data_IF_119341879236
#
_entry.id   IF_119341879236
#
_cell.length_a   1.000
_cell.length_b   1.000
_cell.length_c   1.000
_cell.angle_alpha   90.00
_cell.angle_beta   90.00
_cell.angle_gamma   90.00
#
_symmetry.space_group_name_H-M   'P 1'
#
loop_
_entity.id
_entity.type
_entity.pdbx_description
1 polymer ?
#
# COMPACT_ATOMS: atom_id res chain seq x y z
N UNK A 1 5.75 9.29 6.77
CA UNK A 1 4.16 9.11 5.59
C UNK A 1 4.78 8.66 4.94
N UNK A 2 3.61 8.00 4.28
CA UNK A 2 3.53 7.86 2.95
C UNK A 2 2.12 8.80 2.64
N UNK A 3 1.54 9.08 1.37
CA UNK A 3 0.70 10.11 0.84
C UNK A 3 0.54 9.54 -0.08
N UNK A 4 -0.57 8.93 -0.56
CA UNK A 4 -1.45 8.58 -2.29
C UNK A 4 -2.27 9.71 -2.23
N UNK A 5 -1.58 9.66 -3.57
CA UNK A 5 -2.83 10.93 -4.54
C UNK A 5 -3.32 10.63 -5.69
N UNK A 6 -4.61 10.58 -6.15
CA UNK A 6 -5.15 10.12 -6.92
C UNK A 6 -5.75 11.05 -7.98
N UNK A 7 -5.59 10.81 -9.25
CA UNK A 7 -5.89 11.73 -10.36
C UNK A 7 -6.71 10.93 -11.02
N UNK A 8 -7.25 12.34 -12.22
CA UNK A 8 -8.05 11.64 -13.41
C UNK A 8 -7.06 11.50 -14.38
N UNK A 9 -7.28 10.50 -15.41
CA UNK A 9 -6.57 10.53 -16.47
C UNK A 9 -5.63 9.55 -16.15
N UNK A 10 -3.84 9.41 -16.94
CA UNK A 10 -2.86 9.11 -17.49
C UNK A 10 -2.02 9.26 -15.93
N UNK A 11 -1.12 8.41 -15.50
CA UNK A 11 -0.08 8.84 -14.90
C UNK A 11 0.65 9.90 -15.45
N UNK A 12 1.31 9.95 -16.67
CA UNK A 12 2.32 10.52 -18.12
C UNK A 12 1.65 12.06 -17.68
N UNK A 13 -0.21 12.58 -17.54
CA UNK A 13 -0.50 13.76 -17.61
C UNK A 13 -0.93 14.36 -15.94
N UNK A 14 -0.40 13.86 -14.78
CA UNK A 14 -1.03 13.92 -13.65
C UNK A 14 -0.18 15.24 -13.66
N UNK A 15 -0.93 16.17 -12.65
CA UNK A 15 -0.72 17.90 -12.61
C UNK A 15 -1.83 17.84 -11.26
N UNK A 16 -1.89 19.25 -10.39
CA UNK A 16 -2.54 19.61 -9.06
C UNK A 16 -4.31 19.65 -9.49
N UNK A 17 -4.25 20.20 -10.78
CA UNK A 17 -5.71 20.33 -11.24
C UNK A 17 -6.45 19.27 -11.70
N UNK A 18 -5.77 18.03 -12.14
CA UNK A 18 -6.54 17.05 -12.00
C UNK A 18 -6.55 15.81 -10.77
N UNK A 19 -6.03 16.44 -9.72
CA UNK A 19 -6.40 15.83 -8.29
C UNK A 19 -7.61 15.76 -7.74
N UNK A 20 -8.31 14.59 -7.51
CA UNK A 20 -8.99 14.07 -6.98
C UNK A 20 -9.50 13.56 -5.77
N UNK A 21 -8.03 13.05 -5.28
CA UNK A 21 -8.31 12.70 -3.78
C UNK A 21 -6.48 12.24 -2.97
N UNK A 22 -6.86 12.63 -1.38
CA UNK A 22 -4.95 12.54 -0.92
C UNK A 22 -5.72 12.01 -0.25
N UNK A 23 -4.48 10.78 0.20
CA UNK A 23 -5.01 9.97 1.18
C UNK A 23 -3.57 9.99 2.25
N UNK A 24 -3.41 10.79 3.16
CA UNK A 24 -2.31 10.29 4.35
C UNK A 24 -2.35 9.12 5.25
N UNK A 25 -1.47 8.71 5.27
CA UNK A 25 -1.05 7.45 6.46
C UNK A 25 0.16 8.06 6.69
N UNK A 26 0.26 7.57 7.96
CA UNK A 26 1.14 8.01 9.21
C UNK A 26 1.17 7.58 10.25
N UNK A 27 2.37 6.99 11.05
CA UNK A 27 2.15 6.83 12.37
C UNK A 27 1.54 7.03 13.41
N UNK A 28 0.99 6.73 13.84
CA UNK A 28 0.20 6.71 15.57
C UNK A 28 1.32 6.00 16.35
N UNK A 29 1.53 4.90 16.52
CA UNK A 29 2.84 4.36 17.19
C UNK A 29 3.28 3.06 16.23
N UNK A 30 4.56 3.59 16.56
CA UNK A 30 5.91 2.59 15.56
C UNK A 30 6.20 1.11 16.58
N UNK A 31 5.88 0.21 15.58
CA UNK A 31 6.40 -1.20 16.11
C UNK A 31 6.29 -2.15 15.40
N UNK A 32 6.86 -3.93 15.46
CA UNK A 32 6.65 -4.42 14.55
C UNK A 32 4.91 -5.09 13.85
N UNK A 33 3.89 -4.79 14.63
CA UNK A 33 2.57 -4.50 14.71
C UNK A 33 2.44 -3.00 14.74
N UNK A 34 2.29 -2.13 13.55
CA UNK A 34 2.49 -0.40 14.01
C UNK A 34 0.96 -0.31 13.46
N UNK A 35 0.69 1.27 14.17
CA UNK A 35 -0.41 1.73 14.26
C UNK A 35 -0.49 2.99 13.64
N UNK A 36 -1.29 2.77 12.67
CA UNK A 36 -1.09 3.94 11.28
C UNK A 36 -2.33 4.72 11.96
N UNK A 37 -2.18 6.38 11.04
CA UNK A 37 -3.50 7.51 11.54
C UNK A 37 -3.62 7.87 9.75
N UNK A 38 -4.70 8.17 9.40
CA UNK A 38 -5.10 7.68 8.05
C UNK A 38 -6.15 8.92 8.01
N UNK A 39 -5.51 10.09 7.13
CA UNK A 39 -6.78 10.99 6.88
C UNK A 39 -6.82 11.49 5.42
N UNK A 40 -7.52 11.84 4.95
CA UNK A 40 -8.36 11.58 3.53
C UNK A 40 -8.71 13.13 3.12
N UNK A 41 -8.37 13.56 2.01
CA UNK A 41 -9.34 14.83 1.19
C UNK A 41 -9.84 14.40 0.12
N UNK A 42 -11.26 14.71 -0.44
CA UNK A 42 -11.87 14.18 -1.56
C UNK A 42 -12.06 15.39 -1.97
N UNK A 43 -11.85 15.34 -3.35
CA UNK A 43 -12.61 16.61 -4.61
C UNK A 43 -14.06 16.57 -4.24
N UNK A 44 -14.55 17.71 -3.89
CA UNK A 44 -16.30 17.96 -3.41
C UNK A 44 -16.16 17.35 -2.66
N UNK A 45 -16.10 17.08 -1.70
CA UNK A 45 -16.52 16.37 -0.36
C UNK A 45 -15.79 17.26 0.95
N UNK A 46 -14.40 17.59 0.70
CA UNK A 46 -13.78 17.94 1.56
C UNK A 46 -12.64 17.23 2.06
N UNK A 47 -12.37 17.27 3.55
CA UNK A 47 -11.42 17.08 4.54
C UNK A 47 -12.45 15.56 4.94
N UNK A 48 -12.12 14.54 4.95
CA UNK A 48 -13.05 13.50 5.69
C UNK A 48 -12.76 13.31 7.14
N UNK A 49 -13.23 12.80 8.15
CA UNK A 49 -13.04 12.29 9.72
C UNK A 49 -11.62 11.74 9.15
N UNK A 50 -11.07 11.99 9.97
CA UNK A 50 -9.35 10.53 10.37
C UNK A 50 -9.82 9.02 10.79
N UNK A 51 -9.28 8.52 10.45
CA UNK A 51 -9.44 7.17 11.44
C UNK A 51 -7.78 6.53 10.97
N UNK A 52 -8.24 5.06 11.69
CA UNK A 52 -7.00 4.29 12.25
C UNK A 52 -6.75 2.74 11.26
N UNK A 53 -5.30 2.04 10.77
CA UNK A 53 -5.27 0.91 10.98
C UNK A 53 -4.28 0.57 12.02
N UNK A 54 -4.98 -0.07 13.11
CA UNK A 54 -3.96 -0.88 14.29
C UNK A 54 -3.58 -1.93 13.89
N UNK A 55 -2.22 -2.23 14.86
CA UNK A 55 -1.56 -3.39 14.62
C UNK A 55 -1.18 -4.17 13.28
N UNK A 56 -1.03 -3.61 12.37
CA UNK A 56 -0.73 -3.75 11.02
C UNK A 56 1.48 -4.27 11.12
N UNK A 57 1.31 -5.27 10.51
CA UNK A 57 2.88 -5.99 10.34
C UNK A 57 3.19 -5.39 9.93
N UNK A 58 4.01 -4.52 9.93
CA UNK A 58 5.27 -3.99 9.06
C UNK A 58 6.02 -5.01 8.20
N UNK A 59 6.60 -4.36 6.71
CA UNK A 59 7.01 -5.46 5.96
C UNK A 59 6.53 -6.67 5.38
N UNK A 60 5.36 -7.05 5.64
CA UNK A 60 5.02 -8.23 5.50
C UNK A 60 3.52 -8.71 4.50
N UNK A 61 2.98 -7.17 3.97
CA UNK A 61 2.78 -7.51 2.85
C UNK A 61 3.21 -5.83 1.55
N UNK A 62 2.34 -5.98 0.29
CA UNK A 62 2.26 -4.94 -0.59
C UNK A 62 2.08 -3.77 0.37
N UNK A 63 2.22 -2.51 -0.49
CA UNK A 63 2.09 -0.94 0.26
C UNK A 63 0.61 -0.64 0.09
N UNK A 64 -0.17 -1.63 -1.34
CA UNK A 64 -1.20 -1.50 -1.41
C UNK A 64 -1.68 -1.97 -0.60
N UNK A 65 -2.30 -3.31 -0.15
CA UNK A 65 -2.64 -3.33 1.21
C UNK A 65 -2.60 -2.93 2.67
N UNK A 66 -1.93 -1.74 2.47
CA UNK A 66 -1.89 -0.59 3.78
C UNK A 66 -2.76 0.38 3.22
N UNK A 67 -2.70 0.43 2.02
CA UNK A 67 -3.50 1.76 1.19
C UNK A 67 -5.15 1.13 1.11
N UNK A 68 -5.02 0.17 0.89
CA UNK A 68 -6.46 -0.42 0.99
C UNK A 68 -6.91 -0.48 2.27
N UNK A 69 -6.58 -0.92 3.37
CA UNK A 69 -6.81 -0.53 4.85
C UNK A 69 -7.44 0.31 5.16
N UNK A 70 -6.34 1.65 5.04
CA UNK A 70 -6.56 3.02 5.10
C UNK A 70 -7.60 3.15 3.91
N UNK A 71 -7.71 3.23 2.93
CA UNK A 71 -9.04 3.58 2.55
C UNK A 71 -10.45 2.77 3.25
N UNK A 72 -10.64 1.69 3.51
CA UNK A 72 -11.26 0.97 4.17
C UNK A 72 -11.72 1.36 5.20
N UNK A 73 -10.89 2.64 6.15
CA UNK A 73 -11.39 2.65 7.53
C UNK A 73 -11.57 4.27 6.94
N UNK A 74 -11.48 4.98 6.26
CA UNK A 74 -11.69 5.98 6.15
C UNK A 74 -13.00 6.47 4.93
N UNK A 75 -13.32 5.65 4.29
CA UNK A 75 -14.72 5.58 3.67
C UNK A 75 -15.71 4.59 4.55
N UNK A 76 -15.32 3.46 5.37
CA UNK A 76 -16.37 2.80 5.64
C UNK A 76 -16.53 2.38 7.15
N UNK A 77 -15.24 2.80 8.22
CA UNK A 77 -14.95 2.95 9.23
C UNK A 77 -14.73 1.65 9.79
N UNK A 78 -14.76 0.81 9.30
CA UNK A 78 -14.75 -0.74 9.16
C UNK A 78 -13.60 -1.32 8.81
N UNK A 79 -13.28 -2.48 9.30
CA UNK A 79 -11.70 -3.26 8.60
C UNK A 79 -12.49 -4.16 7.77
N UNK A 80 -13.60 -4.09 7.18
CA UNK A 80 -13.68 -4.59 5.38
C UNK A 80 -14.83 -3.24 4.90
N UNK A 81 -14.41 -3.58 3.60
CA UNK A 81 -15.21 -2.83 2.52
C UNK A 81 -16.44 -3.58 2.14
N UNK A 82 -17.88 -2.87 2.30
CA UNK A 82 -19.00 -3.69 2.03
C UNK A 82 -18.77 -4.03 0.42
N UNK A 83 -19.82 -5.49 0.52
CA UNK A 83 -19.76 -6.02 -0.85
C UNK A 83 -20.63 -4.90 -1.72
N UNK A 84 -19.57 -5.08 -2.89
CA UNK A 84 -20.79 -4.46 -3.97
C UNK A 84 -21.58 -5.38 -4.27
N UNK A 85 -22.74 -5.22 -4.74
CA UNK A 85 -23.59 -5.26 -5.68
C UNK A 85 -23.70 -5.24 -7.39
N UNK A 86 -24.64 -5.65 -7.90
CA UNK A 86 -24.45 -5.77 -9.86
C UNK A 86 -24.35 -4.63 -10.13
N UNK A 87 -23.57 -3.81 -10.75
CA UNK A 87 -23.22 -2.62 -11.50
C UNK A 87 -24.87 -1.64 -11.98
N UNK A 88 -24.78 -0.60 -11.56
CA UNK A 88 -25.90 0.17 -12.20
C UNK A 88 -25.74 0.38 -13.57
N UNK A 89 -26.88 -0.30 -14.45
CA UNK A 89 -26.71 -0.16 -15.90
C UNK A 89 -26.53 1.16 -16.01
N UNK A 90 -26.57 2.82 -15.28
CA UNK A 90 -26.42 4.00 -15.83
C UNK A 90 -25.45 4.16 -14.77
N UNK A 91 -24.55 3.82 -14.01
CA UNK A 91 -23.13 3.95 -13.48
C UNK A 91 -22.35 5.46 -13.76
N UNK A 92 -22.16 6.25 -13.32
CA UNK A 92 -21.41 6.86 -13.33
C UNK A 92 -20.11 5.61 -13.43
N UNK A 93 -18.96 6.80 -14.53
CA UNK A 93 -17.83 5.79 -14.78
C UNK A 93 -16.37 6.76 -15.00
N UNK A 94 -15.50 6.92 -14.91
CA UNK A 94 -14.17 7.52 -15.03
C UNK A 94 -13.61 6.46 -16.26
N UNK A 95 -12.87 7.42 -17.54
CA UNK A 95 -12.38 6.42 -18.47
C UNK A 95 -11.17 5.99 -18.08
N UNK A 96 -10.68 6.89 -17.34
CA UNK A 96 -9.08 6.22 -17.01
C UNK A 96 -8.97 7.33 -15.79
N UNK A 97 -8.52 6.61 -14.40
CA UNK A 97 -8.06 7.24 -13.17
C UNK A 97 -6.59 6.78 -13.18
N UNK A 98 -5.55 7.50 -12.31
CA UNK A 98 -4.58 6.91 -12.28
C UNK A 98 -3.91 7.34 -10.35
N UNK A 99 -3.39 6.74 -9.44
CA UNK A 99 -2.58 6.87 -8.58
C UNK A 99 -1.47 6.76 -7.67
N UNK A 100 -0.46 7.50 -6.75
CA UNK A 100 0.62 6.83 -6.89
C UNK A 100 0.65 7.36 -5.25
N UNK A 101 1.80 6.48 -4.78
CA UNK A 101 2.17 6.10 -3.29
C UNK A 101 3.57 7.39 -3.28
N UNK A 102 3.55 7.87 -2.54
CA UNK A 102 4.94 8.63 -2.03
C UNK A 102 5.40 8.70 -0.74
N UNK A 103 6.90 8.72 -0.81
CA UNK A 103 7.10 8.63 1.00
C UNK A 103 7.65 10.04 0.87
N UNK A 104 7.20 11.44 1.79
CA UNK A 104 7.86 12.30 2.34
C UNK A 104 9.02 11.86 2.77
N UNK A 105 9.82 12.92 2.46
CA UNK A 105 11.82 12.98 2.62
C UNK A 105 11.52 14.46 3.52
N UNK A 106 12.85 14.66 3.87
CA UNK A 106 12.79 15.72 4.97
C UNK A 106 13.65 16.72 3.47
N UNK A 107 13.42 16.66 2.45
CA UNK A 107 13.94 17.90 1.52
C UNK A 107 12.87 18.01 0.37
N UNK A 108 11.31 17.76 0.83
CA UNK A 108 10.87 18.10 -0.14
C UNK A 108 10.39 17.34 -1.27
N UNK A 109 11.29 16.87 -1.82
CA UNK A 109 11.26 16.00 -2.77
C UNK A 109 10.93 14.31 -2.52
N UNK A 110 9.20 14.20 -2.73
CA UNK A 110 9.03 12.51 -2.00
C UNK A 110 9.16 11.64 -3.36
N UNK A 111 9.58 10.72 -3.14
CA UNK A 111 10.07 9.15 -3.50
C UNK A 111 8.68 8.69 -3.74
N UNK A 112 8.79 8.04 -4.46
CA UNK A 112 7.32 7.46 -5.46
C UNK A 112 7.86 6.04 -5.13
N UNK A 113 6.69 5.65 -4.84
CA UNK A 113 6.78 4.05 -4.22
C UNK A 113 6.19 2.76 -4.70
N UNK A 114 5.11 3.60 -5.66
CA UNK A 114 4.45 2.60 -6.18
C UNK A 114 3.47 3.66 -7.36
N UNK A 115 2.89 3.05 -8.26
CA UNK A 115 1.88 3.52 -9.08
C UNK A 115 0.47 2.53 -9.37
N UNK A 116 -0.61 3.15 -10.08
CA UNK A 116 -1.76 2.60 -10.36
C UNK A 116 -2.24 3.43 -11.68
N UNK A 117 -2.56 2.45 -12.81
CA UNK A 117 -3.19 3.08 -13.81
C UNK A 117 -4.28 2.17 -13.80
N UNK A 118 -5.98 2.81 -13.93
CA UNK A 118 -7.10 2.07 -13.98
C UNK A 118 -8.00 2.12 -15.50
N UNK A 119 -7.85 1.71 -16.10
CA UNK A 119 -8.52 2.40 -17.32
C UNK A 119 -9.86 1.48 -17.50
N UNK A 120 -10.83 1.79 -18.04
CA UNK A 120 -12.25 1.69 -18.55
C UNK A 120 -11.95 0.60 -19.34
N UNK A 121 -12.52 -0.59 -19.58
CA UNK A 121 -12.28 -1.39 -20.94
C UNK A 121 -13.19 -0.76 -22.09
N UNK A 122 -13.00 -0.27 -23.25
CA UNK A 122 -13.63 0.49 -24.17
C UNK A 122 -14.88 -0.36 -24.29
N UNK A 123 -15.98 0.61 -24.64
CA UNK A 123 -17.32 0.23 -24.70
C UNK A 123 -17.80 -0.70 -23.56
N UNK A 124 -17.28 -0.57 -22.63
CA UNK A 124 -18.08 -1.72 -21.61
C UNK A 124 -17.68 -0.18 -20.24
N UNK A 125 -19.22 0.27 -20.09
CA UNK A 125 -19.41 0.69 -18.47
C UNK A 125 -19.05 0.20 -17.35
N UNK A 126 -18.30 0.61 -16.22
CA UNK A 126 -17.99 -0.25 -15.00
C UNK A 126 -16.97 -1.22 -15.38
N UNK A 127 -16.61 -2.01 -16.53
CA UNK A 127 -15.15 -2.70 -16.63
C UNK A 127 -14.17 -1.73 -16.53
N UNK A 128 -13.14 -2.57 -15.80
CA UNK A 128 -11.72 -1.96 -15.62
C UNK A 128 -10.72 -2.66 -15.76
N UNK A 129 -9.69 -2.63 -16.27
CA UNK A 129 -8.09 -2.72 -16.17
C UNK A 129 -7.54 -1.85 -15.04
N UNK A 130 -6.96 -2.64 -13.81
CA UNK A 130 -5.79 -1.81 -13.48
C UNK A 130 -3.83 -2.53 -13.36
N UNK A 131 -3.75 -1.39 -13.64
CA UNK A 131 -1.99 -1.81 -13.84
C UNK A 131 -1.52 -1.63 -12.41
N UNK A 132 -0.71 -1.97 -11.61
CA UNK A 132 -0.19 -2.00 -10.53
C UNK A 132 1.40 -1.86 -10.56
N UNK A 133 2.22 -0.53 -10.25
CA UNK A 133 3.77 -1.19 -9.77
C UNK A 133 4.08 -0.63 -8.13
N UNK A 134 5.00 -0.93 -7.93
CA UNK A 134 5.56 -0.85 -6.72
C UNK A 134 7.41 -1.12 -6.62
N UNK A 135 7.92 -0.32 -5.82
CA UNK A 135 9.00 -0.69 -5.53
C UNK A 135 9.86 -2.12 -5.49
N UNK A 136 9.43 -2.61 -4.79
CA UNK A 136 9.39 -3.98 -4.12
C UNK A 136 9.17 -5.38 -4.67
N UNK A 137 7.78 -5.31 -4.70
CA UNK A 137 6.42 -6.33 -5.22
C UNK A 137 6.63 -6.52 -6.89
N UNK A 138 6.82 -5.64 -7.56
CA UNK A 138 7.02 -5.64 -8.76
C UNK A 138 5.76 -5.17 -9.58
N UNK A 139 5.43 -5.28 -10.81
CA UNK A 139 3.95 -4.88 -11.45
C UNK A 139 3.10 -6.26 -11.08
N UNK A 140 1.22 -5.71 -11.11
CA UNK A 140 0.44 -6.50 -11.19
C UNK A 140 -0.48 -6.02 -12.06
N UNK A 141 -1.52 -6.99 -12.10
CA UNK A 141 -2.57 -6.20 -12.99
C UNK A 141 -4.10 -7.18 -12.48
N UNK A 142 -5.68 -6.27 -12.80
CA UNK A 142 -6.43 -6.57 -12.33
C UNK A 142 -7.23 -6.43 -13.35
N UNK A 143 -8.24 -7.12 -13.54
CA UNK A 143 -9.88 -7.22 -14.09
C UNK A 143 -10.78 -6.84 -13.15
N UNK A 144 -11.88 -6.01 -13.08
CA UNK A 144 -12.83 -5.68 -12.19
C UNK A 144 -13.78 -5.46 -12.75
N UNK A 145 -14.81 -4.86 -11.75
CA UNK A 145 -16.12 -4.22 -12.33
C UNK A 145 -16.53 -3.31 -10.98
N UNK A 146 -16.99 -2.35 -11.24
CA UNK A 146 -17.37 -1.33 -10.52
C UNK A 146 -18.46 -0.08 -10.88
N UNK A 147 -19.35 -0.33 -10.84
CA UNK A 147 -20.68 0.55 -11.06
C UNK A 147 -21.95 1.07 -9.90
N UNK A 148 -21.52 2.02 -9.73
CA UNK A 148 -22.58 3.12 -8.52
C UNK A 148 -22.74 4.13 -9.40
N UNK A 149 -24.28 4.61 -8.68
CA UNK A 149 -24.49 5.71 -9.39
C UNK A 149 -23.37 7.37 -9.22
N UNK A 150 -22.83 7.00 -8.26
CA UNK A 150 -21.95 8.10 -7.81
C UNK A 150 -20.36 7.32 -8.34
N UNK A 151 -19.66 8.46 -8.87
CA UNK A 151 -18.23 7.80 -8.55
C UNK A 151 -17.14 8.24 -7.99
N UNK A 152 -17.56 7.53 -6.87
CA UNK A 152 -16.22 7.61 -5.89
C UNK A 152 -14.58 7.06 -6.24
N UNK A 153 -13.56 8.13 -6.34
CA UNK A 153 -12.55 7.77 -7.24
C UNK A 153 -11.29 6.97 -6.00
N UNK A 154 -12.22 7.22 -5.10
CA UNK A 154 -11.18 6.36 -3.70
C UNK A 154 -11.78 5.18 -3.50
N UNK A 155 -12.76 4.85 -3.94
CA UNK A 155 -13.62 3.60 -3.81
C UNK A 155 -12.77 3.02 -5.04
N UNK A 156 -12.84 3.65 -6.38
CA UNK A 156 -12.59 2.77 -7.28
C UNK A 156 -11.30 2.53 -7.07
N UNK A 157 -10.26 2.87 -6.45
CA UNK A 157 -9.14 2.59 -6.40
C UNK A 157 -9.20 1.38 -5.19
N UNK A 158 -9.57 1.48 -4.16
CA UNK A 158 -9.92 0.53 -3.19
C UNK A 158 -10.07 -0.77 -3.83
N UNK A 159 -11.47 -1.07 -4.58
CA UNK A 159 -11.54 -2.05 -5.45
C UNK A 159 -10.50 -2.68 -6.20
N UNK A 160 -9.97 -1.70 -7.11
CA UNK A 160 -8.62 -2.32 -7.87
C UNK A 160 -7.96 -3.14 -7.33
N UNK A 161 -7.44 -2.18 -5.84
CA UNK A 161 -6.49 -3.33 -4.78
C UNK A 161 -7.06 -4.09 -4.71
N UNK A 162 -8.04 -4.74 -4.36
CA UNK A 162 -8.38 -5.43 -3.42
C UNK A 162 -8.42 -6.35 -4.55
N UNK A 163 -9.22 -6.18 -6.06
CA UNK A 163 -9.26 -7.32 -7.19
C UNK A 163 -7.40 -7.96 -7.16
N UNK A 164 -6.36 -6.53 -7.30
CA UNK A 164 -5.22 -7.13 -8.07
C UNK A 164 -4.46 -8.07 -6.63
N UNK A 165 -4.46 -7.67 -5.39
CA UNK A 165 -4.46 -8.33 -4.23
C UNK A 165 -4.77 -9.74 -3.56
N UNK A 166 -6.27 -9.94 -4.00
CA UNK A 166 -7.04 -10.90 -3.13
C UNK A 166 -7.89 -11.39 -4.19
N UNK A 167 -8.10 -11.34 -5.58
CA UNK A 167 -9.50 -11.61 -6.73
C UNK A 167 -10.44 -11.35 -6.38
N UNK A 168 -10.95 -10.44 -5.66
CA UNK A 168 -12.30 -10.28 -5.12
C UNK A 168 -12.15 -8.92 -4.91
N UNK A 169 -14.05 -8.36 -4.44
CA UNK A 169 -14.25 -7.02 -4.37
C UNK A 169 -13.73 -6.48 -2.84
N UNK A 170 -13.63 -7.34 -1.95
CA UNK A 170 -13.20 -7.47 -0.19
C UNK A 170 -11.73 -7.85 -0.02
N UNK A 171 -11.58 -6.89 1.28
CA UNK A 171 -9.98 -7.58 1.83
C UNK A 171 -9.32 -8.70 2.28
N UNK A 172 -8.72 -9.17 1.64
CA UNK A 172 -8.31 -10.71 2.44
C UNK A 172 -7.86 -10.45 3.73
N UNK A 173 -7.23 -11.49 4.27
CA UNK A 173 -7.05 -11.43 5.90
C UNK A 173 -6.04 -10.22 6.15
N UNK A 174 -5.78 -9.94 7.71
CA UNK A 174 -4.80 -9.33 7.52
C UNK A 174 -3.45 -9.93 7.58
N UNK A 175 -2.34 -9.44 6.96
CA UNK A 175 -1.28 -10.26 7.16
C UNK A 175 -0.29 -10.74 8.17
N UNK A 176 0.22 -11.56 8.07
CA UNK A 176 0.97 -11.93 9.13
C UNK A 176 2.02 -11.56 9.25
N UNK A 177 2.61 -11.16 10.72
CA UNK A 177 4.49 -10.67 10.47
C UNK A 177 5.36 -12.07 10.37
N UNK A 178 6.42 -11.17 9.44
CA UNK A 178 6.92 -12.04 8.79
C UNK A 178 8.10 -11.83 10.11
N UNK A 179 7.94 -13.40 10.16
CA UNK A 179 9.66 -13.81 11.34
C UNK A 179 10.61 -15.05 11.24
N UNK A 180 11.67 -14.80 10.25
CA UNK A 180 12.75 -15.72 10.01
C UNK A 180 12.72 -16.72 10.88
N UNK A 181 12.31 -18.20 10.52
CA UNK A 181 13.31 -19.01 11.74
C UNK A 181 14.74 -18.68 12.20
N UNK A 182 14.81 -18.63 13.63
CA UNK A 182 16.14 -18.60 14.26
C UNK A 182 16.75 -19.77 14.57
N UNK A 183 18.24 -19.47 14.57
CA UNK A 183 19.01 -20.76 15.09
C UNK A 183 19.87 -19.94 15.98
N UNK A 184 20.25 -20.57 17.16
CA UNK A 184 20.76 -20.41 18.40
C UNK A 184 22.77 -20.43 18.23
N UNK A 185 23.60 -19.62 18.00
CA UNK A 185 24.65 -20.40 18.29
C UNK A 185 25.69 -20.23 19.47
N UNK A 186 26.55 -20.95 18.87
CA UNK A 186 27.79 -20.91 20.63
C UNK A 186 28.09 -19.67 21.41
N UNK A 187 27.97 -18.59 20.76
CA UNK A 187 28.04 -17.16 21.33
C UNK A 187 26.82 -16.79 21.93
N UNK A 188 25.98 -17.54 22.12
CA UNK A 188 24.72 -17.29 22.86
C UNK A 188 23.56 -16.34 22.50
N UNK A 189 23.65 -15.96 20.98
CA UNK A 189 22.90 -15.20 20.09
C UNK A 189 21.92 -15.86 19.41
N UNK A 190 20.81 -15.36 18.68
CA UNK A 190 19.84 -15.84 18.02
C UNK A 190 20.30 -15.51 16.41
N UNK A 191 20.40 -16.17 15.33
CA UNK A 191 20.64 -15.64 13.97
C UNK A 191 19.84 -16.23 13.12
N UNK A 192 19.41 -15.69 12.00
CA UNK A 192 18.34 -16.45 10.78
C UNK A 192 19.48 -16.34 9.28
N UNK A 193 18.92 -16.78 8.55
CA UNK A 193 19.50 -16.85 7.30
C UNK A 193 18.56 -16.01 6.09
N UNK A 194 19.71 -15.14 5.56
CA UNK A 194 18.55 -13.94 4.96
C UNK A 194 17.88 -14.65 3.86
N UNK A 195 18.26 -15.32 2.86
CA UNK A 195 17.18 -16.12 2.18
C UNK A 195 15.80 -16.70 3.08
N UNK A 196 15.76 -16.79 4.51
CA UNK A 196 14.41 -17.39 4.87
C UNK A 196 13.33 -16.22 5.00
N UNK A 197 13.61 -14.89 4.53
CA UNK A 197 12.76 -14.07 4.58
C UNK A 197 12.41 -13.75 3.20
N UNK A 198 10.68 -13.07 3.05
CA UNK A 198 10.40 -12.69 1.87
C UNK A 198 9.81 -11.71 1.76
N UNK A 199 9.77 -11.22 0.63
CA UNK A 199 9.39 -9.80 -0.09
C UNK A 199 7.98 -9.54 0.48
N UNK A 200 8.04 -8.47 1.15
CA UNK A 200 8.83 -7.38 0.94
C UNK A 200 9.74 -6.80 1.81
N UNK A 201 9.79 -7.73 3.06
CA UNK A 201 10.47 -7.99 3.80
C UNK A 201 12.02 -7.89 3.61
N UNK A 202 12.42 -8.90 3.11
CA UNK A 202 13.57 -8.92 2.73
C UNK A 202 14.51 -7.90 1.86
N UNK A 203 14.00 -7.33 0.96
CA UNK A 203 14.51 -6.05 0.24
C UNK A 203 14.65 -4.64 1.35
N UNK A 204 12.90 -4.96 1.79
CA UNK A 204 13.38 -3.38 3.47
C UNK A 204 14.82 -3.71 4.24
N UNK A 205 15.04 -5.56 4.57
CA UNK A 205 15.75 -5.13 5.69
C UNK A 205 17.37 -4.89 4.98
N UNK A 206 17.39 -5.39 3.81
CA UNK A 206 18.83 -5.36 3.31
C UNK A 206 19.26 -3.90 2.92
N UNK A 207 18.39 -2.85 2.21
CA UNK A 207 18.41 -1.47 2.68
C UNK A 207 18.72 -0.52 3.86
N UNK A 208 17.52 -1.24 5.05
CA UNK A 208 17.77 -0.87 6.04
C UNK A 208 19.60 -1.10 6.93
N UNK A 209 19.96 -2.62 6.45
CA UNK A 209 21.62 -2.70 6.97
C UNK A 209 22.34 -2.14 5.58
N UNK A 210 22.50 -1.86 4.50
CA UNK A 210 23.13 -0.78 3.90
C UNK A 210 23.20 0.88 4.13
N UNK A 211 22.24 1.07 4.63
CA UNK A 211 21.97 2.39 5.16
C UNK A 211 22.94 2.79 6.09
N UNK A 212 22.72 1.70 7.29
CA UNK A 212 24.01 1.68 8.29
C UNK A 212 25.03 1.09 8.27
N UNK A 213 25.79 0.81 6.87
CA UNK A 213 26.92 0.04 7.08
C UNK A 213 27.91 1.11 6.51
N UNK A 214 29.24 1.03 6.62
CA UNK A 214 29.94 1.86 5.68
C UNK A 214 30.03 1.28 3.82
N UNK A 215 29.88 2.21 2.93
CA UNK A 215 29.82 1.36 1.38
C UNK A 215 31.17 0.74 1.02
N UNK A 216 30.56 -0.60 0.60
CA UNK A 216 31.57 -1.65 0.63
C UNK A 216 31.57 -2.93 1.60
N UNK A 217 30.87 -2.59 2.61
CA UNK A 217 30.69 -3.36 3.45
C UNK A 217 29.92 -4.84 2.85
N UNK A 218 30.59 -6.17 3.33
CA UNK A 218 30.15 -7.29 2.39
C UNK A 218 28.64 -7.57 3.45
N UNK A 219 27.94 -7.72 2.68
CA UNK A 219 26.29 -8.42 4.07
C UNK A 219 26.55 -9.72 4.43
N UNK A 220 26.84 -9.85 5.85
CA UNK A 220 26.60 -10.71 6.20
C UNK A 220 24.98 -11.74 6.50
N UNK A 221 25.50 -13.35 5.44
CA UNK A 221 24.16 -13.68 5.08
C UNK A 221 23.83 -14.22 6.74
N UNK A 222 23.72 -14.25 7.55
CA UNK A 222 23.24 -14.47 9.00
C UNK A 222 23.73 -13.81 9.79
N UNK A 223 22.87 -12.52 9.61
CA UNK A 223 22.67 -11.55 10.73
C UNK A 223 21.79 -11.96 12.02
N UNK A 224 21.76 -10.93 13.37
CA UNK A 224 21.38 -11.50 14.37
C UNK A 224 19.69 -11.02 14.55
N UNK A 225 19.17 -12.41 14.97
CA UNK A 225 17.59 -11.83 14.97
C UNK A 225 17.09 -10.24 15.59
N UNK A 226 18.07 -9.81 16.54
CA UNK A 226 18.01 -8.49 17.13
C UNK A 226 17.26 -7.33 16.07
N UNK A 227 18.88 -7.54 15.21
CA UNK A 227 18.99 -6.89 14.13
C UNK A 227 17.63 -6.65 13.20
N UNK A 228 17.06 -8.16 12.70
CA UNK A 228 15.76 -7.76 12.04
C UNK A 228 14.36 -6.81 13.17
N UNK A 229 14.57 -7.32 14.44
CA UNK A 229 13.47 -6.73 15.52
C UNK A 229 13.53 -5.01 15.30
N UNK A 230 15.19 -4.48 15.50
CA UNK A 230 15.07 -3.54 15.19
C UNK A 230 14.86 -2.75 13.92
N UNK A 231 15.24 -3.14 12.95
CA UNK A 231 14.24 -2.83 11.31
C UNK A 231 13.07 -2.56 11.81
N UNK A 232 12.25 -3.58 12.38
CA UNK A 232 10.99 -3.80 12.24
C UNK A 232 10.52 -2.32 13.17
N UNK A 233 10.84 -1.67 13.82
CA UNK A 233 10.86 -0.75 14.92
C UNK A 233 11.43 0.87 14.30
N UNK A 234 12.21 0.39 13.50
CA UNK A 234 13.23 2.00 13.26
C UNK A 234 13.19 2.22 11.78
N UNK A 235 12.40 1.13 11.17
CA UNK A 235 12.27 1.83 9.47
C UNK A 235 11.59 2.98 9.52
#
# INVERSE_FOLDING_TARGET
MIRVIIFSGDLATRNPGKQLAVLDIAYAKKGHLSHYLVAMSLRGVGEMPPDGVASYPRWSASLWDLVARGLTRVLYRADQAPALGEPDRRCAYATKLCAVIEKATLTERAVELGTVEIAQKTGRRGHYTATFTEDVLGPREAHFVYGQKQLNPADLLLRAICWALFDQDRLGPMPKLMLPPTLKLDDGFDYFHLEALREPAKTGFLRYLEDRMPAGTPLNPMPKAKEYTRFLIES
#
